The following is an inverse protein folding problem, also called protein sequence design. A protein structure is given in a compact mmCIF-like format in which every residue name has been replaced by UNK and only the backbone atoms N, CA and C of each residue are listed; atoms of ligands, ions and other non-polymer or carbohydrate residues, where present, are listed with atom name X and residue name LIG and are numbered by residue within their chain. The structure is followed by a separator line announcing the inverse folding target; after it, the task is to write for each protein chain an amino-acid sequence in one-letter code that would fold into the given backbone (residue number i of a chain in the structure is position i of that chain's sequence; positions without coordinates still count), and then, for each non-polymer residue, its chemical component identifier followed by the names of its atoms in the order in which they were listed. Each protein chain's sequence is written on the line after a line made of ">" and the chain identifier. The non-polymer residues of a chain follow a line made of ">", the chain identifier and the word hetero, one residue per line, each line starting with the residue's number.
data_IF_628678524529
#
_entry.id   IF_628678524529
#
_cell.length_a   1.000
_cell.length_b   1.000
_cell.length_c   1.000
_cell.angle_alpha   90.00
_cell.angle_beta   90.00
_cell.angle_gamma   90.00
#
_symmetry.space_group_name_H-M   'P 1'
#
loop_
_entity.id
_entity.type
_entity.pdbx_description
1 polymer ?
#
# COMPACT_ATOMS: atom_id res chain seq x y z
N UNK A 1 13.18 -26.42 14.35
CA UNK A 1 13.40 -25.43 13.23
C UNK A 1 11.95 -25.23 13.29
N UNK A 2 11.92 -24.12 13.78
CA UNK A 2 10.51 -23.15 13.89
C UNK A 2 11.00 -22.32 12.46
N UNK A 3 9.69 -23.13 11.47
CA UNK A 3 9.45 -21.96 10.16
C UNK A 3 9.94 -20.76 10.59
N UNK A 4 10.25 -19.59 10.25
CA UNK A 4 10.04 -18.22 9.93
C UNK A 4 8.92 -18.08 10.06
N UNK A 5 8.07 -17.63 10.93
CA UNK A 5 6.81 -17.27 10.00
C UNK A 5 6.43 -15.98 9.65
N UNK A 6 6.30 -15.56 8.56
CA UNK A 6 5.67 -14.58 8.27
C UNK A 6 5.12 -14.46 8.46
N UNK A 7 4.18 -13.01 9.06
CA UNK A 7 3.13 -13.09 9.37
C UNK A 7 2.13 -12.02 8.18
N UNK A 8 0.84 -12.48 8.53
CA UNK A 8 -0.25 -11.50 7.58
C UNK A 8 -1.63 -11.46 8.29
N UNK A 9 -1.25 -10.83 8.64
CA UNK A 9 -2.57 -9.60 9.66
C UNK A 9 -3.32 -8.74 9.15
N UNK A 10 -4.70 -8.76 9.93
CA UNK A 10 -5.76 -7.88 8.96
C UNK A 10 -6.38 -7.15 10.28
N UNK A 11 -7.12 -5.78 10.05
CA UNK A 11 -7.87 -5.11 10.96
C UNK A 11 -9.15 -5.30 10.43
N UNK A 12 -9.70 -5.39 10.95
CA UNK A 12 -11.26 -6.36 10.89
C UNK A 12 -12.20 -4.45 10.66
N UNK A 13 -11.95 -3.61 11.25
CA UNK A 13 -12.53 -2.21 11.50
C UNK A 13 -11.51 -0.95 10.89
N UNK A 14 -12.02 0.09 10.59
CA UNK A 14 -10.92 1.09 9.79
C UNK A 14 -10.07 1.33 11.36
N UNK A 15 -8.54 1.76 10.72
CA UNK A 15 -7.45 1.70 12.08
C UNK A 15 -7.58 3.35 11.78
N UNK A 16 -7.50 4.10 13.22
CA UNK A 16 -7.02 5.44 13.30
C UNK A 16 -6.15 5.65 12.56
N UNK A 17 -5.28 6.65 11.43
CA UNK A 17 -4.40 6.72 11.82
C UNK A 17 -2.52 6.96 12.70
N UNK A 18 -3.35 7.31 13.53
CA UNK A 18 -2.19 7.81 14.68
C UNK A 18 -1.68 6.75 15.62
N UNK A 19 -2.65 5.91 15.51
CA UNK A 19 -2.73 4.33 16.07
C UNK A 19 -1.83 3.33 14.74
N UNK A 20 -2.09 3.46 13.90
CA UNK A 20 -1.11 2.56 12.87
C UNK A 20 -0.14 3.26 12.40
N UNK A 21 0.24 4.59 12.58
CA UNK A 21 1.46 5.36 13.00
C UNK A 21 2.59 4.50 13.90
N UNK A 22 1.85 4.76 15.13
CA UNK A 22 2.58 4.88 16.46
C UNK A 22 2.66 2.52 16.14
N UNK A 23 2.31 2.13 16.08
CA UNK A 23 2.05 0.62 16.01
C UNK A 23 3.40 0.49 14.69
N UNK A 24 3.15 0.64 13.64
CA UNK A 24 4.55 0.54 12.44
C UNK A 24 5.33 1.18 13.07
N UNK A 25 5.77 2.48 13.98
CA UNK A 25 6.94 2.81 14.45
C UNK A 25 7.79 1.15 15.12
N UNK A 26 6.72 0.98 16.19
CA UNK A 26 7.29 0.09 17.20
C UNK A 26 7.79 -0.99 16.71
N UNK A 27 6.90 -1.74 15.61
CA UNK A 27 6.93 -2.79 15.10
C UNK A 27 8.35 -3.19 14.30
N UNK A 28 8.72 -1.66 13.38
CA UNK A 28 9.71 -1.81 13.03
C UNK A 28 10.53 -1.55 13.58
N UNK A 29 11.32 -0.93 15.41
CA UNK A 29 12.10 -1.43 15.58
C UNK A 29 12.27 -2.63 16.10
N UNK A 30 11.31 -3.14 16.79
CA UNK A 30 11.42 -4.45 17.14
C UNK A 30 11.70 -5.40 16.63
N UNK A 31 11.09 -5.52 14.71
CA UNK A 31 11.70 -6.91 13.99
C UNK A 31 12.97 -6.39 13.52
N UNK A 32 13.71 -5.14 13.71
CA UNK A 32 15.14 -4.70 13.77
C UNK A 32 15.99 -5.33 14.71
N UNK A 33 15.09 -5.67 16.06
CA UNK A 33 15.69 -6.40 17.20
C UNK A 33 15.43 -7.62 17.01
N UNK A 34 14.81 -8.25 16.21
CA UNK A 34 14.66 -9.35 16.05
C UNK A 34 13.82 -10.13 17.11
N UNK A 35 13.19 -9.46 17.64
CA UNK A 35 11.48 -9.24 19.10
C UNK A 35 10.78 -10.06 18.58
N UNK A 36 10.35 -9.45 16.78
CA UNK A 36 9.29 -10.10 16.57
C UNK A 36 9.20 -9.97 15.02
N UNK A 37 8.81 -10.97 14.13
CA UNK A 37 9.00 -11.40 12.70
C UNK A 37 8.27 -10.66 11.79
N UNK A 38 8.97 -10.85 10.66
CA UNK A 38 8.11 -9.49 9.84
C UNK A 38 7.03 -9.82 9.39
N UNK A 39 6.24 -8.90 7.92
CA UNK A 39 4.49 -9.27 8.63
C UNK A 39 3.89 -8.34 7.50
N UNK A 40 2.77 -8.54 6.87
CA UNK A 40 2.43 -7.86 5.84
C UNK A 40 0.82 -7.18 7.12
N UNK A 41 0.66 -6.23 7.45
CA UNK A 41 -0.88 -5.54 8.10
C UNK A 41 -1.56 -5.26 6.89
N UNK A 42 -2.73 -5.93 6.77
CA UNK A 42 -3.78 -5.16 5.81
C UNK A 42 -4.95 -4.14 6.55
N UNK A 43 -5.32 -3.29 6.64
CA UNK A 43 -6.75 -2.49 7.25
C UNK A 43 -6.86 -1.57 5.90
N UNK A 44 -8.03 -0.71 6.42
CA UNK A 44 -8.37 0.48 6.32
C UNK A 44 -8.52 1.47 6.87
N UNK A 45 -8.46 2.61 6.64
CA UNK A 45 -8.23 3.86 7.71
C UNK A 45 -9.83 4.45 6.99
N UNK A 46 -9.91 5.26 8.27
CA UNK A 46 -11.42 6.48 7.90
C UNK A 46 -10.68 7.39 7.22
N UNK A 47 -11.43 8.15 6.49
CA UNK A 47 -11.24 9.18 5.53
C UNK A 47 -10.00 10.35 5.65
N UNK A 48 -8.38 10.25 5.27
CA UNK A 48 -7.80 11.15 5.55
C UNK A 48 -6.67 11.40 4.57
N UNK A 49 -5.92 12.31 4.68
CA UNK A 49 -5.21 12.67 3.88
C UNK A 49 -3.41 12.57 4.34
N UNK A 50 -2.54 12.05 4.16
CA UNK A 50 -1.05 11.94 4.43
C UNK A 50 0.01 12.48 3.64
N UNK A 51 1.11 13.47 4.03
CA UNK A 51 2.05 14.03 3.30
C UNK A 51 3.28 12.79 3.19
N UNK A 52 3.62 12.68 2.63
CA UNK A 52 4.58 11.93 2.37
C UNK A 52 6.46 13.46 2.30
N UNK A 53 7.40 12.49 2.14
CA UNK A 53 8.65 13.46 2.43
C UNK A 53 8.64 14.76 1.09
N UNK A 54 8.06 14.35 0.32
CA UNK A 54 8.34 14.69 -0.82
C UNK A 54 6.72 16.29 -0.89
N UNK A 55 6.01 16.02 -0.10
CA UNK A 55 4.50 16.58 -0.51
C UNK A 55 4.61 18.36 0.15
N UNK A 56 4.20 18.83 -0.84
CA UNK A 56 3.94 20.71 -0.51
C UNK A 56 2.45 21.13 0.02
N UNK A 57 2.40 22.15 0.77
CA UNK A 57 1.47 22.60 1.67
C UNK A 57 0.77 23.42 0.76
N UNK A 58 1.04 23.77 -0.72
CA UNK A 58 0.24 24.62 -1.64
C UNK A 58 -0.26 22.84 -2.45
N UNK A 59 -0.20 21.91 -2.53
CA UNK A 59 -0.97 20.86 -3.12
C UNK A 59 -1.93 19.87 -1.95
N UNK A 60 -2.57 21.04 -0.84
CA UNK A 60 -3.37 20.19 0.19
C UNK A 60 -4.53 21.15 -0.33
N UNK A 61 -5.91 21.15 -0.79
CA UNK A 61 -6.84 21.63 -1.02
C UNK A 61 -7.72 21.53 0.42
N UNK A 62 -8.03 20.10 0.75
CA UNK A 62 -8.80 19.46 1.41
C UNK A 62 -10.37 19.95 2.14
N UNK A 63 -11.33 20.09 1.07
CA UNK A 63 -12.19 20.88 0.86
C UNK A 63 -13.36 20.28 2.07
N UNK A 64 -13.00 18.93 2.48
CA UNK A 64 -13.97 18.12 3.44
C UNK A 64 -13.17 18.42 4.72
N UNK A 65 -11.97 19.36 5.19
CA UNK A 65 -11.90 19.09 6.47
C UNK A 65 -11.05 18.08 7.04
N UNK A 66 -11.06 17.10 6.27
CA UNK A 66 -10.83 15.46 6.59
C UNK A 66 -8.99 15.67 7.62
N UNK A 67 -8.65 14.79 8.52
CA UNK A 67 -7.84 14.90 9.40
C UNK A 67 -6.21 14.76 8.38
N UNK A 68 -5.25 15.35 8.60
CA UNK A 68 -4.45 15.27 7.65
C UNK A 68 -2.62 14.84 8.69
N UNK A 69 -1.76 14.02 8.03
CA UNK A 69 -1.31 13.43 9.10
C UNK A 69 0.45 13.62 8.56
N UNK A 70 1.58 13.66 8.53
CA UNK A 70 3.04 13.79 8.34
C UNK A 70 3.49 12.08 8.51
N UNK A 71 3.32 11.62 7.39
CA UNK A 71 3.30 10.27 7.71
C UNK A 71 5.32 10.03 7.24
N UNK A 72 5.54 11.07 6.55
CA UNK A 72 7.03 10.53 6.52
C UNK A 72 7.54 9.28 5.65
N UNK A 73 6.82 8.99 4.86
CA UNK A 73 7.28 8.00 3.66
C UNK A 73 7.28 8.78 2.77
N UNK A 74 8.08 8.04 1.75
CA UNK A 74 8.43 9.39 0.25
C UNK A 74 7.19 9.26 -0.45
N UNK A 75 7.13 9.84 -1.25
CA UNK A 75 6.10 10.76 -2.13
C UNK A 75 5.99 12.12 -1.76
N UNK A 76 4.73 12.30 -2.33
CA UNK A 76 3.78 13.52 -2.13
C UNK A 76 2.93 13.45 -1.11
N UNK A 77 1.63 14.13 -1.44
CA UNK A 77 0.14 13.95 -0.44
C UNK A 77 -0.46 12.44 -1.50
N UNK A 78 -1.36 11.75 -0.41
CA UNK A 78 -2.10 11.07 -1.20
C UNK A 78 -3.40 10.88 0.07
N UNK A 79 -4.53 10.28 -0.62
CA UNK A 79 -5.88 10.29 0.31
C UNK A 79 -6.02 8.40 0.65
N UNK A 80 -6.34 8.54 2.14
CA UNK A 80 -6.53 6.90 2.12
C UNK A 80 -7.92 6.81 2.85
N UNK A 81 -9.15 5.97 2.64
CA UNK A 81 -10.53 5.99 3.12
C UNK A 81 -11.01 4.75 2.85
N UNK A 82 -12.31 4.74 2.98
CA UNK A 82 -12.76 3.16 2.87
C UNK A 82 -13.08 2.97 1.68
N UNK A 83 -12.64 1.17 1.54
CA UNK A 83 -12.69 1.12 0.42
C UNK A 83 -11.63 0.97 -0.53
N UNK A 84 -10.67 1.46 0.33
CA UNK A 84 -9.35 1.30 -0.15
C UNK A 84 -8.43 -0.02 0.57
N UNK A 85 -7.79 -0.93 0.32
CA UNK A 85 -7.14 -1.96 1.12
C UNK A 85 -5.33 -1.11 0.72
N UNK A 86 -5.17 -0.95 2.28
CA UNK A 86 -3.97 -0.60 2.80
C UNK A 86 -3.14 -1.95 2.75
N UNK A 87 -1.82 -1.74 2.69
CA UNK A 87 -1.27 -2.81 2.97
C UNK A 87 0.33 -2.19 3.53
N UNK A 88 0.14 -2.23 5.03
CA UNK A 88 1.33 -2.07 5.52
C UNK A 88 2.55 -3.22 5.72
N UNK A 89 3.87 -2.96 4.53
CA UNK A 89 4.46 -4.32 4.46
C UNK A 89 5.42 -3.84 5.45
N UNK A 90 6.50 -4.46 6.39
CA UNK A 90 7.29 -4.29 7.55
C UNK A 90 8.22 -5.68 7.32
N UNK A 91 9.55 -5.21 6.38
CA UNK A 91 10.38 -6.13 6.26
C UNK A 91 11.46 -5.86 6.59
N UNK A 92 12.91 -6.59 7.23
CA UNK A 92 14.00 -6.25 7.12
C UNK A 92 14.27 -6.72 6.26
N UNK A 93 15.10 -5.08 5.32
CA UNK A 93 15.88 -5.10 3.90
C UNK A 93 17.25 -5.60 4.48
N UNK A 94 17.98 -5.61 5.16
CA UNK A 94 19.25 -6.20 5.29
C UNK A 94 19.44 -7.58 4.69
N UNK A 95 18.35 -8.43 4.25
CA UNK A 95 18.56 -9.56 3.62
C UNK A 95 17.63 -9.50 2.49
N UNK A 96 17.53 -10.18 1.49
CA UNK A 96 16.97 -10.68 0.23
C UNK A 96 15.49 -10.99 0.53
N UNK A 97 14.76 -10.79 0.23
CA UNK A 97 13.30 -11.30 0.07
C UNK A 97 12.61 -11.56 -1.31
N UNK A 98 12.50 -13.06 -1.93
CA UNK A 98 12.67 -13.32 -3.35
C UNK A 98 13.30 -12.92 -3.91
N UNK A 99 12.59 -11.95 -5.51
CA UNK A 99 13.30 -11.00 -5.97
C UNK A 99 14.02 -9.94 -5.67
N UNK A 100 13.44 -9.80 -4.54
CA UNK A 100 13.84 -8.36 -4.01
C UNK A 100 15.19 -8.50 -3.15
N UNK A 101 16.02 -8.10 -3.70
CA UNK A 101 17.92 -7.81 -3.55
C UNK A 101 17.61 -6.88 -2.08
N UNK A 102 18.37 -7.37 -0.94
CA UNK A 102 19.35 -6.96 -0.06
C UNK A 102 19.64 -5.47 0.24
N UNK A 103 19.28 -4.35 0.78
CA UNK A 103 20.15 -3.24 0.78
C UNK A 103 19.85 -2.60 -0.20
N UNK A 104 18.55 -2.32 -1.18
CA UNK A 104 18.17 -1.92 -2.16
C UNK A 104 16.64 -1.56 -2.18
N UNK A 105 16.46 -0.14 -1.85
CA UNK A 105 15.05 0.58 -1.82
C UNK A 105 14.28 0.08 -3.09
N UNK A 106 14.81 0.53 -4.15
CA UNK A 106 14.24 0.77 -5.51
C UNK A 106 14.02 -0.88 -6.29
N UNK A 107 15.00 -1.62 -5.59
CA UNK A 107 14.35 -3.50 -5.76
C UNK A 107 13.14 -3.29 -5.22
N UNK A 108 13.08 -3.05 -3.42
CA UNK A 108 11.95 -2.87 -2.70
C UNK A 108 10.75 -2.40 -3.31
N UNK A 109 11.17 -1.48 -3.68
CA UNK A 109 9.66 -0.48 -4.29
C UNK A 109 9.07 -1.14 -5.48
N UNK A 110 10.11 -2.02 -6.42
CA UNK A 110 9.39 -2.03 -7.49
C UNK A 110 9.18 -3.73 -6.88
N UNK A 111 9.43 -4.67 -6.07
CA UNK A 111 9.21 -5.97 -5.77
C UNK A 111 7.54 -5.23 -5.53
N UNK A 112 7.22 -4.67 -4.67
CA UNK A 112 5.91 -3.62 -4.16
C UNK A 112 4.96 -3.93 -5.41
N UNK A 113 5.56 -2.95 -6.24
CA UNK A 113 5.01 -2.82 -7.83
C UNK A 113 4.25 -4.21 -8.17
N UNK A 114 5.50 -4.38 -8.47
CA UNK A 114 5.64 -6.01 -9.41
C UNK A 114 4.01 -6.78 -8.33
N UNK A 115 4.55 -6.84 -7.13
CA UNK A 115 3.21 -7.61 -6.16
C UNK A 115 1.82 -7.41 -6.68
N UNK A 116 1.63 -6.09 -6.63
CA UNK A 116 0.33 -5.29 -6.95
C UNK A 116 0.00 -5.81 -8.52
N UNK A 117 0.83 -5.74 -9.34
CA UNK A 117 0.84 -6.29 -10.94
C UNK A 117 -0.14 -7.59 -10.66
N UNK A 118 0.66 -8.34 -10.44
CA UNK A 118 0.42 -9.67 -10.16
C UNK A 118 -0.77 -10.12 -9.50
N UNK A 119 -1.54 -9.21 -8.34
CA UNK A 119 -2.61 -9.00 -8.17
C UNK A 119 -3.49 -8.77 -9.17
N UNK A 120 -3.17 -7.43 -9.34
CA UNK A 120 -4.46 -7.13 -10.37
C UNK A 120 -4.72 -8.38 -11.50
N UNK A 121 -3.37 -8.67 -12.26
CA UNK A 121 -3.63 -9.95 -13.05
C UNK A 121 -4.64 -10.97 -12.54
N UNK A 122 -4.98 -11.47 -11.02
CA UNK A 122 -5.90 -12.45 -11.17
C UNK A 122 -7.15 -12.30 -11.36
N UNK A 123 -7.48 -10.72 -11.39
CA UNK A 123 -8.61 -10.02 -11.80
C UNK A 123 -9.02 -9.67 -13.06
N UNK A 124 -8.10 -9.95 -14.16
CA UNK A 124 -8.04 -9.58 -15.18
C UNK A 124 -7.41 -8.19 -16.05
N UNK A 125 -7.01 -7.75 -14.98
CA UNK A 125 -6.94 -6.49 -15.11
C UNK A 125 -4.74 -5.96 -15.36
N UNK A 126 -4.72 -5.52 -16.58
CA UNK A 126 -3.06 -5.45 -16.76
C UNK A 126 -2.57 -4.16 -15.81
N UNK A 127 -2.01 -4.13 -15.09
CA UNK A 127 -1.42 -3.36 -14.33
C UNK A 127 0.47 -3.01 -14.90
N UNK A 128 0.28 -1.91 -14.74
CA UNK A 128 1.88 -1.18 -15.58
C UNK A 128 2.61 -0.54 -14.49
N UNK A 129 3.86 -0.37 -14.20
CA UNK A 129 4.61 0.43 -13.94
C UNK A 129 4.89 1.81 -14.95
N UNK A 130 5.19 2.53 -14.50
CA UNK A 130 5.73 4.34 -14.74
C UNK A 130 6.39 5.05 -14.65
N UNK A 131 7.59 5.36 -16.07
CA UNK A 131 8.97 6.13 -15.33
C UNK A 131 8.61 7.22 -14.68
N UNK A 132 9.80 7.12 -13.14
CA UNK A 132 8.96 8.27 -12.94
C UNK A 132 7.85 8.73 -12.28
N UNK A 133 6.99 7.76 -12.18
CA UNK A 133 5.33 7.29 -11.63
C UNK A 133 5.34 6.49 -10.74
N UNK A 134 5.91 6.72 -9.46
CA UNK A 134 5.86 5.27 -8.23
C UNK A 134 4.32 4.85 -8.16
N UNK A 135 4.10 3.61 -8.24
CA UNK A 135 2.81 2.89 -7.95
C UNK A 135 2.76 2.33 -9.02
N UNK A 136 1.36 1.69 -9.25
CA UNK A 136 0.29 1.11 -10.46
C UNK A 136 -0.14 1.71 -11.19
N UNK A 137 -0.68 1.52 -12.36
CA UNK A 137 -1.12 2.29 -13.57
C UNK A 137 -1.98 1.28 -14.56
N UNK A 138 -3.27 1.58 -14.68
CA UNK A 138 -4.07 0.74 -15.42
C UNK A 138 -4.44 1.88 -16.37
N UNK A 139 -4.65 0.84 -18.05
CA UNK A 139 -5.47 2.06 -18.96
C UNK A 139 -6.90 1.21 -18.83
N UNK A 140 -7.75 2.33 -18.76
CA UNK A 140 -9.00 2.27 -19.05
C UNK A 140 -9.42 1.92 -20.38
N UNK A 141 -9.78 0.61 -20.59
CA UNK A 141 -10.09 -0.31 -21.58
C UNK A 141 -12.01 0.78 -22.32
N UNK A 142 -12.10 1.31 -21.04
CA UNK A 142 -13.62 2.51 -21.69
C UNK A 142 -13.54 3.65 -22.70
N UNK A 143 -12.32 4.54 -21.92
CA UNK A 143 -11.64 5.54 -22.17
C UNK A 143 -10.32 5.66 -23.24
N UNK A 144 -9.60 4.50 -23.20
CA UNK A 144 -8.23 4.35 -23.46
C UNK A 144 -7.29 5.53 -22.61
N UNK A 145 -7.92 5.67 -21.42
CA UNK A 145 -7.05 6.55 -20.67
C UNK A 145 -5.92 5.62 -19.57
N UNK A 146 -5.03 6.48 -18.94
CA UNK A 146 -3.71 6.22 -18.17
C UNK A 146 -4.69 6.60 -16.94
N UNK A 147 -4.85 5.62 -15.81
CA UNK A 147 -5.43 5.79 -14.38
C UNK A 147 -4.58 5.48 -13.31
N UNK A 148 -4.40 5.66 -12.50
CA UNK A 148 -3.83 5.37 -11.05
C UNK A 148 -4.75 4.38 -10.32
N UNK A 149 -4.31 2.91 -10.16
CA UNK A 149 -5.05 1.92 -8.95
C UNK A 149 -4.37 1.53 -7.91
N UNK A 150 -3.14 2.07 -7.80
CA UNK A 150 -2.64 2.09 -6.47
C UNK A 150 -1.55 2.54 -6.23
N UNK A 151 -1.08 3.14 -5.22
CA UNK A 151 -0.52 4.23 -5.08
C UNK A 151 0.54 3.15 -4.03
N UNK A 152 1.94 3.82 -3.84
CA UNK A 152 3.01 2.87 -3.10
C UNK A 152 3.99 4.11 -2.61
N UNK A 153 4.29 3.86 -1.12
CA UNK A 153 5.39 5.19 -0.22
C UNK A 153 5.30 4.24 0.85
N UNK A 154 6.57 4.23 0.76
CA UNK A 154 7.26 3.43 1.75
C UNK A 154 8.27 4.13 2.96
N UNK A 155 8.86 3.99 3.90
CA UNK A 155 9.74 4.25 4.50
C UNK A 155 10.58 3.41 5.15
N UNK A 156 11.87 4.11 5.31
CA UNK A 156 12.79 2.97 5.93
C UNK A 156 13.48 3.29 6.50
N UNK A 157 13.68 2.55 7.93
CA UNK A 157 14.33 3.35 8.71
C UNK A 157 15.69 2.07 9.52
N UNK A 158 16.45 2.32 9.15
CA UNK A 158 17.31 1.14 9.61
C UNK A 158 17.41 0.11 8.93
N UNK A 159 17.14 0.24 8.03
CA UNK A 159 17.09 -1.17 6.91
C UNK A 159 15.21 -1.78 7.44
N UNK A 160 14.59 -1.54 8.11
CA UNK A 160 13.52 -1.96 8.49
C UNK A 160 12.28 -0.99 7.61
N UNK A 161 11.35 -1.56 6.81
CA UNK A 161 10.48 -1.26 6.17
C UNK A 161 9.33 -0.86 6.47
N UNK A 162 8.42 0.10 6.55
CA UNK A 162 7.21 0.52 6.87
C UNK A 162 6.55 0.98 5.89
N UNK A 163 5.26 1.46 6.28
CA UNK A 163 3.95 1.88 5.15
C UNK A 163 4.00 0.71 4.06
N UNK A 164 3.55 1.13 2.78
CA UNK A 164 3.35 0.03 1.95
C UNK A 164 3.00 0.28 0.38
N UNK A 165 1.32 0.03 0.28
CA UNK A 165 0.85 0.35 -0.58
C UNK A 165 -0.62 0.39 -0.32
N UNK A 166 -1.36 0.83 -1.12
CA UNK A 166 -2.78 1.25 -1.14
C UNK A 166 -3.10 0.71 -2.20
N UNK A 167 -4.49 0.14 -2.76
CA UNK A 167 -4.98 -0.02 -3.88
C UNK A 167 -6.41 0.17 -3.59
N UNK A 168 -7.06 0.56 -4.34
CA UNK A 168 -8.11 1.83 -4.79
C UNK A 168 -9.31 -0.15 -5.33
N UNK A 169 -10.56 -0.20 -4.59
CA UNK A 169 -11.58 -1.48 -4.79
C UNK A 169 -12.38 -0.61 -5.33
N UNK A 170 -12.82 0.31 -4.31
CA UNK A 170 -14.15 1.47 -4.18
C UNK A 170 -14.39 2.18 -3.30
N UNK A 171 -13.16 2.92 -3.35
CA UNK A 171 -12.84 4.63 -2.32
C UNK A 171 -14.17 5.20 -2.74
N UNK A 172 -14.53 6.25 -2.17
CA UNK A 172 -14.58 7.49 -2.80
C UNK A 172 -13.48 8.36 -3.50
N UNK A 173 -13.28 8.76 -5.20
CA UNK A 173 -12.23 8.82 -5.57
C UNK A 173 -12.90 10.30 -6.14
N UNK A 174 -13.60 10.79 -5.52
CA UNK A 174 -13.86 12.68 -5.74
C UNK A 174 -12.73 13.05 -4.49
N UNK A 175 -12.60 11.97 -3.21
CA UNK A 175 -12.01 12.86 -2.18
C UNK A 175 -10.59 13.00 -2.75
N UNK A 176 -9.85 12.27 -3.76
CA UNK A 176 -8.29 13.03 -4.45
C UNK A 176 -8.33 14.24 -4.96
N UNK A 177 -9.44 14.51 -4.97
CA UNK A 177 -9.69 16.05 -5.76
C UNK A 177 -9.07 17.01 -4.54
N UNK A 178 -9.23 16.69 -3.00
CA UNK A 178 -9.01 17.36 -2.26
C UNK A 178 -7.32 17.44 -1.99
N UNK A 179 -6.43 16.93 -2.99
CA UNK A 179 -5.33 17.15 -2.92
C UNK A 179 -4.57 16.77 -4.48
N UNK A 180 -3.60 17.93 -4.63
CA UNK A 180 -2.39 17.34 -5.85
C UNK A 180 -1.74 16.33 -5.44
N UNK A 181 -1.59 15.07 -5.78
CA UNK A 181 -0.78 13.88 -6.18
C UNK A 181 0.23 13.94 -7.28
N UNK A 182 1.30 13.51 -6.93
CA UNK A 182 2.16 13.45 -7.85
C UNK A 182 2.28 12.63 -8.92
N UNK A 183 2.13 13.45 -10.47
CA UNK A 183 2.06 12.49 -11.59
C UNK A 183 0.34 12.47 -11.69
N UNK A 184 -0.34 13.10 -10.99
CA UNK A 184 -2.17 13.11 -11.59
C UNK A 184 -2.80 13.97 -11.55
N UNK A 185 -1.91 15.10 -11.87
CA UNK A 185 -2.71 16.29 -12.69
C UNK A 185 -2.98 16.13 -13.76
N UNK A 186 -1.95 15.05 -14.71
CA UNK A 186 -2.01 14.71 -15.81
C UNK A 186 -3.28 13.44 -15.88
N UNK A 187 -3.37 12.88 -14.97
CA UNK A 187 -3.60 11.36 -15.38
C UNK A 187 -4.63 11.19 -13.99
N UNK A 188 -5.99 10.42 -14.51
CA UNK A 188 -7.05 10.53 -13.55
C UNK A 188 -6.21 9.26 -11.98
N UNK A 189 -7.14 8.78 -11.05
CA UNK A 189 -7.68 8.08 -10.00
C UNK A 189 -8.32 6.83 -10.61
N UNK A 190 -8.46 5.91 -10.66
CA UNK A 190 -9.54 4.73 -10.85
C UNK A 190 -9.64 3.83 -9.73
N UNK A 191 -10.22 2.88 -9.95
CA UNK A 191 -10.45 1.57 -9.25
C UNK A 191 -11.19 0.27 -9.45
N UNK A 192 -11.08 -0.60 -9.01
CA UNK A 192 -12.10 -2.07 -9.43
C UNK A 192 -13.33 -1.20 -9.82
N UNK A 193 -14.25 -0.60 -9.29
CA UNK A 193 -15.58 -0.39 -9.10
C UNK A 193 -15.87 0.44 -10.03
N UNK A 194 -14.84 1.63 -10.62
CA UNK A 194 -14.93 3.03 -11.47
C UNK A 194 -14.73 1.79 -12.77
N UNK A 195 -13.65 0.34 -12.99
CA UNK A 195 -13.58 -0.23 -13.93
C UNK A 195 -14.68 -1.54 -14.25
N UNK A 196 -15.47 -0.89 -13.74
CA UNK A 196 -17.01 -2.11 -13.71
C UNK A 196 -16.88 -3.40 -12.97
N UNK A 197 -15.55 -3.95 -12.09
CA UNK A 197 -15.60 -5.18 -12.07
C UNK A 197 -15.96 -5.06 -10.62
N UNK A 198 -16.52 -6.10 -10.30
CA UNK A 198 -17.78 -6.64 -8.72
C UNK A 198 -16.74 -7.46 -8.00
N UNK A 199 -15.42 -7.01 -7.44
CA UNK A 199 -14.50 -7.63 -6.46
C UNK A 199 -15.22 -6.77 -5.10
N UNK A 200 -15.25 -8.33 -4.36
CA UNK A 200 -14.58 -8.15 -2.21
C UNK A 200 -13.53 -7.54 -2.39
N UNK A 201 -13.81 -7.32 -1.16
CA UNK A 201 -12.54 -7.06 -0.45
C UNK A 201 -11.41 -8.24 0.07
N UNK A 202 -12.68 -9.34 0.72
CA UNK A 202 -11.89 -10.26 0.97
C UNK A 202 -11.58 -10.96 -0.40
N UNK A 203 -12.13 -11.24 -2.02
CA UNK A 203 -11.75 -11.48 -2.75
C UNK A 203 -9.78 -10.46 -3.17
N UNK A 204 -9.58 -9.51 -3.05
CA UNK A 204 -8.59 -8.77 -2.89
C UNK A 204 -7.19 -8.92 -2.06
N UNK A 205 -8.09 -9.31 -0.75
CA UNK A 205 -6.93 -9.75 0.67
C UNK A 205 -6.76 -11.49 -0.08
N UNK A 206 -7.38 -12.13 -0.62
CA UNK A 206 -6.83 -13.50 -1.18
C UNK A 206 -5.22 -13.27 -2.14
N UNK A 207 -6.13 -12.73 -2.84
CA UNK A 207 -5.16 -12.39 -4.04
C UNK A 207 -3.95 -11.86 -3.93
N UNK A 208 -3.66 -10.62 -3.04
CA UNK A 208 -2.81 -10.65 -2.64
C UNK A 208 -1.56 -11.66 -1.70
N UNK A 209 -2.27 -12.23 -0.65
CA UNK A 209 -1.63 -13.32 -0.04
C UNK A 209 -0.84 -14.43 -1.36
N UNK A 210 -1.92 -14.99 -2.41
CA UNK A 210 -1.47 -15.77 -3.11
C UNK A 210 -0.31 -15.40 -4.22
N UNK A 211 -0.88 -14.34 -4.69
CA UNK A 211 0.49 -13.32 -5.15
C UNK A 211 2.06 -13.10 -4.59
N UNK A 212 1.95 -13.05 -3.04
CA UNK A 212 3.13 -12.46 -2.36
C UNK A 212 4.54 -13.44 -2.36
N UNK A 213 3.86 -14.35 -2.50
CA UNK A 213 5.32 -15.86 -2.50
C UNK A 213 5.69 -15.42 -3.92
N UNK A 214 5.16 -15.11 -4.81
CA UNK A 214 5.57 -15.15 -6.00
C UNK A 214 6.54 -14.08 -6.22
N UNK A 215 6.85 -12.90 -5.42
CA UNK A 215 7.24 -12.18 -5.34
C UNK A 215 8.55 -11.58 -4.53
N UNK A 216 8.29 -12.42 -3.54
CA UNK A 216 8.95 -11.62 -1.86
C UNK A 216 9.22 -13.34 -1.45
N UNK A 217 9.33 -14.49 -1.87
CA UNK A 217 9.64 -15.73 -1.92
C UNK A 217 8.96 -16.35 -0.58
N UNK A 218 8.71 -15.44 1.06
CA UNK A 218 8.23 -15.82 2.05
C UNK A 218 6.78 -16.59 1.89
N UNK A 219 6.42 -17.53 2.56
CA UNK A 219 4.96 -18.36 2.66
C UNK A 219 4.16 -17.17 3.98
N UNK A 220 3.36 -16.40 3.22
CA UNK A 220 2.57 -15.92 4.49
C UNK A 220 1.90 -16.76 5.52
N UNK A 221 1.62 -16.46 7.09
CA UNK A 221 0.82 -17.33 7.98
C UNK A 221 -0.65 -17.32 7.64
N UNK A 222 -1.47 -18.07 7.57
CA UNK A 222 -3.03 -17.84 7.71
C UNK A 222 -3.35 -16.84 8.27
N UNK A 223 -4.08 -16.06 7.71
CA UNK A 223 -4.45 -14.59 7.73
C UNK A 223 -5.36 -14.32 9.10
N UNK A 224 -4.46 -13.30 10.14
CA UNK A 224 -4.82 -13.24 11.63
C UNK A 224 -5.73 -12.38 11.48
N UNK A 225 -6.87 -12.01 12.07
CA UNK A 225 -7.37 -10.74 12.46
C UNK A 225 -6.72 -10.19 13.54
N UNK A 226 -6.46 -8.93 13.92
CA UNK A 226 -6.14 -8.29 15.13
C UNK A 226 -7.03 -8.46 16.01
N UNK A 227 -6.65 -8.33 17.21
CA UNK A 227 -7.87 -8.00 18.16
C UNK A 227 -8.77 -6.85 17.83
N UNK A 228 -9.96 -6.96 18.53
CA UNK A 228 -10.27 -5.82 18.35
C UNK A 228 -9.34 -4.21 19.27
N UNK A 229 -8.91 -3.40 19.01
CA UNK A 229 -8.15 -2.58 19.69
C UNK A 229 -9.38 -1.51 20.09
#
# INVERSE_FOLDING_TARGET
>A
MTNARFLWEISKKPVPYPAALARMQTLAREIRANEVVERVWLLEHPPLFTAGTSAKAEDLFNPHQYPTYDAGRGGQWTYHGPGQRIAYVMLDLHKSHGEVQARDVRSYVHGLEEWVIRTLATFGLKGECREGRVGVWVIDPATGQEEKIAAIGVRVSRWVSWHGVSINLNPRLSDFEGIVPCGIREFGVTSFEKLGLNVTMAQLDAALAESWQTVFGSTPSALTPLPDE
#
